data_IF_635936926461
#
_entry.id   IF_635936926461
#
_cell.length_a   1.000
_cell.length_b   1.000
_cell.length_c   1.000
_cell.angle_alpha   90.00
_cell.angle_beta   90.00
_cell.angle_gamma   90.00
#
_symmetry.space_group_name_H-M   'P 1'
#
loop_
_entity.id
_entity.type
_entity.pdbx_description
1 polymer ?
#
# COMPACT_ATOMS: atom_id res chain seq x y z
N UNK A 1 -3.15 -6.58 -14.37
CA UNK A 1 -2.76 -6.84 -12.87
C UNK A 1 -3.67 -7.92 -12.13
N UNK A 2 -3.02 -8.92 -12.21
CA UNK A 2 -3.84 -10.01 -10.93
C UNK A 2 -3.76 -9.41 -9.42
N UNK A 3 -5.38 -8.93 -8.78
CA UNK A 3 -5.12 -9.03 -8.07
C UNK A 3 -5.66 -10.46 -6.60
N UNK A 4 -4.58 -11.14 -6.78
CA UNK A 4 -4.48 -12.27 -6.03
C UNK A 4 -4.53 -13.17 -5.00
N UNK A 5 -5.17 -11.58 -4.02
CA UNK A 5 -5.41 -11.62 -2.57
C UNK A 5 -6.70 -10.77 -2.41
N UNK A 6 -7.56 -10.58 -2.84
CA UNK A 6 -9.13 -10.50 -2.71
C UNK A 6 -9.80 -10.90 -2.04
N UNK A 7 -9.36 -11.77 -2.03
CA UNK A 7 -10.52 -13.37 -0.94
C UNK A 7 -10.72 -13.99 0.13
N UNK A 8 -9.65 -12.72 1.27
CA UNK A 8 -9.99 -13.09 2.57
C UNK A 8 -9.68 -12.05 4.19
N UNK A 9 -8.85 -11.03 3.56
CA UNK A 9 -8.39 -10.59 4.62
C UNK A 9 -9.26 -8.74 4.33
N UNK A 10 -9.06 -7.78 5.20
CA UNK A 10 -9.61 -6.79 5.46
C UNK A 10 -8.38 -5.70 5.26
N UNK A 11 -7.26 -6.32 5.17
CA UNK A 11 -5.78 -5.42 4.79
C UNK A 11 -5.15 -6.17 3.23
N UNK A 12 -4.96 -5.26 2.52
CA UNK A 12 -4.05 -5.62 1.19
C UNK A 12 -2.67 -4.90 1.69
N UNK A 13 -1.65 -5.58 1.02
CA UNK A 13 -0.14 -5.38 1.06
C UNK A 13 0.15 -5.10 -0.55
N UNK A 14 0.69 -4.07 -0.99
CA UNK A 14 0.85 -4.06 -2.63
C UNK A 14 2.58 -3.70 -2.16
N UNK A 15 3.52 -4.30 -2.82
CA UNK A 15 5.05 -4.17 -3.56
C UNK A 15 5.02 -3.79 -4.73
N UNK A 16 5.78 -2.40 -4.54
CA UNK A 16 6.38 -2.11 -5.97
C UNK A 16 7.95 -1.16 -5.71
N UNK A 17 8.70 -1.16 -7.14
CA UNK A 17 10.55 -0.81 -7.24
C UNK A 17 10.11 1.30 -7.30
N UNK A 18 9.25 1.48 -7.66
CA UNK A 18 8.97 2.74 -8.02
C UNK A 18 7.81 3.24 -7.50
N UNK A 19 8.25 4.82 -7.24
CA UNK A 19 7.00 5.93 -6.73
C UNK A 19 5.69 5.93 -7.66
N UNK A 20 6.10 6.09 -9.34
CA UNK A 20 4.57 6.11 -9.63
C UNK A 20 4.14 4.74 -10.51
N UNK A 21 4.56 3.55 -9.96
CA UNK A 21 4.02 2.61 -9.77
C UNK A 21 3.14 2.09 -8.72
N UNK A 22 3.88 2.54 -7.18
CA UNK A 22 2.66 2.67 -6.00
C UNK A 22 1.75 4.02 -6.07
N UNK A 23 1.57 4.74 -6.61
CA UNK A 23 0.91 5.84 -6.87
C UNK A 23 -0.59 5.18 -7.97
N UNK A 24 0.30 4.58 -9.32
CA UNK A 24 -0.85 3.44 -9.97
C UNK A 24 -1.43 2.63 -9.30
N UNK A 25 -0.61 2.25 -8.68
CA UNK A 25 -1.53 1.04 -8.08
C UNK A 25 -2.17 1.29 -6.97
N UNK A 26 -1.90 1.98 -6.20
CA UNK A 26 -2.65 2.46 -5.08
C UNK A 26 -4.07 3.16 -5.51
N UNK A 27 -3.81 4.05 -6.73
CA UNK A 27 -5.26 4.59 -7.15
C UNK A 27 -6.21 3.74 -8.19
N UNK A 28 -5.33 2.83 -8.81
CA UNK A 28 -6.20 1.77 -9.07
C UNK A 28 -7.13 0.58 -8.27
N UNK A 29 -6.26 0.52 -7.00
CA UNK A 29 -6.97 -0.14 -5.94
C UNK A 29 -8.35 0.71 -5.49
N UNK A 30 -7.94 1.71 -5.37
CA UNK A 30 -9.17 2.62 -4.98
C UNK A 30 -10.39 2.79 -5.72
N UNK A 31 -9.98 2.91 -6.96
CA UNK A 31 -11.13 2.99 -8.09
C UNK A 31 -11.90 1.46 -8.12
N UNK A 32 -10.56 0.19 -7.86
CA UNK A 32 -11.74 -0.90 -8.34
C UNK A 32 -12.44 -0.95 -7.14
N UNK A 33 -12.76 -0.63 -5.71
CA UNK A 33 -12.49 -1.13 -4.45
C UNK A 33 -13.86 -0.13 -4.72
N UNK A 34 -13.94 1.02 -5.29
CA UNK A 34 -15.04 1.85 -5.47
C UNK A 34 -16.16 1.37 -6.38
N UNK A 35 -15.37 0.72 -7.04
CA UNK A 35 -16.01 0.11 -7.99
C UNK A 35 -17.17 -1.16 -7.91
N UNK A 36 -17.06 -1.47 -6.88
CA UNK A 36 -17.64 -2.76 -6.34
C UNK A 36 -17.93 -2.52 -5.07
N UNK A 37 -18.18 -1.22 -4.46
CA UNK A 37 -18.90 -0.53 -3.44
C UNK A 37 -17.85 -0.65 -1.91
N UNK A 38 -16.78 -1.14 -2.21
CA UNK A 38 -16.41 -1.01 -1.01
C UNK A 38 -15.58 0.31 -0.69
N UNK A 39 -15.51 0.52 0.38
CA UNK A 39 -15.04 1.76 1.13
C UNK A 39 -13.46 1.85 1.68
N UNK A 40 -12.54 2.37 1.03
CA UNK A 40 -11.22 2.81 1.39
C UNK A 40 -10.65 3.31 2.68
N UNK A 41 -10.66 2.71 4.01
CA UNK A 41 -10.08 3.75 4.91
C UNK A 41 -9.15 4.40 4.88
N UNK A 42 -9.06 5.71 4.53
CA UNK A 42 -7.93 6.70 3.92
C UNK A 42 -7.27 6.73 5.22
N UNK A 43 -7.53 6.95 5.98
CA UNK A 43 -6.40 7.17 7.76
C UNK A 43 -5.81 5.83 7.65
N UNK A 44 -5.98 4.75 7.53
CA UNK A 44 -5.33 3.49 7.45
C UNK A 44 -4.52 3.27 6.52
N UNK A 45 -4.30 3.63 5.52
CA UNK A 45 -3.55 2.96 4.87
C UNK A 45 -1.88 3.59 4.97
N UNK A 46 -0.98 2.59 5.15
CA UNK A 46 0.86 3.31 5.14
C UNK A 46 1.39 2.55 4.72
N UNK A 47 2.51 3.06 4.48
CA UNK A 47 3.59 3.14 3.37
C UNK A 47 4.75 2.73 3.83
N UNK A 48 5.68 1.65 3.66
CA UNK A 48 6.39 1.13 3.83
C UNK A 48 7.60 1.49 2.68
N UNK A 49 8.64 2.21 3.03
CA UNK A 49 9.97 2.66 2.21
C UNK A 49 10.67 2.00 2.29
N UNK A 50 11.86 1.43 1.23
CA UNK A 50 12.85 0.67 1.39
C UNK A 50 14.07 1.10 0.28
N UNK A 51 15.27 1.98 0.66
CA UNK A 51 16.14 2.33 -0.39
C UNK A 51 15.77 3.23 -1.51
N UNK A 52 14.99 4.61 -0.81
CA UNK A 52 14.54 5.45 -1.63
C UNK A 52 14.58 6.51 -0.62
N UNK A 53 14.98 7.94 -1.10
CA UNK A 53 14.98 8.81 -0.81
C UNK A 53 13.71 9.22 0.45
N UNK A 54 13.31 9.81 1.24
CA UNK A 54 12.06 9.85 1.75
C UNK A 54 11.50 11.18 1.35
N UNK A 55 11.65 11.44 0.30
CA UNK A 55 10.86 12.76 -0.09
C UNK A 55 9.69 12.46 -0.88
N UNK A 56 9.54 11.89 -1.51
CA UNK A 56 8.12 11.69 -2.26
C UNK A 56 6.99 11.03 -1.63
N UNK A 57 6.39 12.27 -0.83
CA UNK A 57 4.98 11.44 -0.58
C UNK A 57 3.84 10.83 -1.40
N UNK A 58 3.11 9.95 -0.89
CA UNK A 58 1.84 9.26 -1.95
C UNK A 58 1.02 9.97 -1.17
N UNK A 59 -0.09 10.27 -2.10
CA UNK A 59 -1.66 10.71 -1.66
C UNK A 59 -2.52 9.35 -2.57
N UNK A 60 -3.54 9.28 -1.62
CA UNK A 60 -4.67 8.59 -1.92
C UNK A 60 -5.92 9.33 -1.67
N UNK A 61 -6.59 9.66 -2.73
CA UNK A 61 -7.78 10.86 -2.79
C UNK A 61 -7.45 12.32 -1.68
N UNK A 62 -6.33 12.93 -2.24
CA UNK A 62 -5.90 13.99 -1.51
C UNK A 62 -5.18 13.64 0.10
N UNK A 63 -5.17 12.65 0.92
CA UNK A 63 -4.71 12.11 1.82
C UNK A 63 -3.60 11.52 1.86
N UNK A 64 -2.53 12.28 2.58
CA UNK A 64 -0.94 11.50 2.46
C UNK A 64 -0.96 10.51 3.11
N UNK A 65 -0.66 9.07 2.78
CA UNK A 65 -0.70 7.52 3.42
C UNK A 65 0.72 8.11 4.77
N UNK A 66 0.73 7.53 5.29
CA UNK A 66 1.32 7.29 6.66
C UNK A 66 2.71 6.91 6.76
N UNK A 67 3.85 7.58 6.23
CA UNK A 67 5.11 6.75 6.26
C UNK A 67 5.42 5.73 7.21
N UNK A 68 5.49 4.64 7.16
CA UNK A 68 5.83 3.45 8.81
C UNK A 68 7.08 3.05 8.55
N UNK A 69 8.12 2.12 9.30
CA UNK A 69 8.97 1.40 9.96
C UNK A 69 9.04 0.37 9.35
N UNK A 70 7.98 -0.33 10.09
CA UNK A 70 7.37 -1.50 9.30
C UNK A 70 5.39 -1.54 9.90
N UNK A 71 5.46 -2.85 9.12
CA UNK A 71 3.64 -3.61 9.39
C UNK A 71 3.38 -4.62 9.75
N UNK A 72 2.45 -4.89 10.23
CA UNK A 72 2.18 -6.49 10.83
C UNK A 72 1.18 -6.84 9.48
N UNK A 73 1.68 -7.87 8.56
CA UNK A 73 0.53 -8.58 7.74
C UNK A 73 0.91 -10.13 7.92
N UNK A 74 -0.60 -10.59 8.34
CA UNK A 74 -1.17 -12.26 8.87
C UNK A 74 0.15 -12.65 9.71
N UNK A 75 0.36 -11.82 11.09
CA UNK A 75 1.06 -11.85 11.95
C UNK A 75 2.15 -11.83 11.33
N UNK A 76 2.75 -11.37 10.29
CA UNK A 76 4.74 -11.54 10.34
C UNK A 76 4.96 -9.79 10.49
N UNK A 77 5.62 -9.11 11.06
CA UNK A 77 6.27 -8.14 10.76
C UNK A 77 6.85 -7.50 9.85
N UNK A 78 6.72 -6.81 8.57
CA UNK A 78 7.38 -6.71 7.97
C UNK A 78 8.21 -5.45 8.03
N UNK A 79 9.60 -5.61 8.15
CA UNK A 79 9.90 -4.13 7.72
C UNK A 79 11.02 -4.33 6.70
N UNK A 80 12.34 -3.20 7.09
CA UNK A 80 12.79 -3.28 6.02
C UNK A 80 13.87 -4.44 5.43
N UNK A 81 14.34 -4.90 6.81
CA UNK A 81 15.49 -6.16 6.40
C UNK A 81 14.24 -7.48 5.95
N UNK A 82 13.07 -7.24 5.87
CA UNK A 82 12.76 -8.63 5.30
C UNK A 82 11.98 -8.47 3.97
N UNK A 83 12.54 -6.93 3.37
CA UNK A 83 12.47 -6.63 1.66
C UNK A 83 13.79 -6.62 1.36
N UNK A 84 14.79 -7.58 1.66
CA UNK A 84 16.16 -7.48 1.07
C UNK A 84 16.43 -8.67 -0.02
N UNK A 85 15.15 -9.29 -0.41
CA UNK A 85 15.32 -10.70 -1.09
C UNK A 85 15.07 -10.38 -2.73
#
# INVERSE_FOLDING_TARGET
MQIDDLNYADDLALLSHTHEQIEVKTTGVAAASSAIGLNIQKGKNKILKYNVENTNSIKLDEELLEDVESFTYLNKVIDEDLMQT
#
